data_IF_256707870982
#
_entry.id   IF_256707870982
#
_cell.length_a   1.000
_cell.length_b   1.000
_cell.length_c   1.000
_cell.angle_alpha   90.00
_cell.angle_beta   90.00
_cell.angle_gamma   90.00
#
_symmetry.space_group_name_H-M   'P 1'
#
loop_
_entity.id
_entity.type
_entity.pdbx_description
1 polymer ?
2 branched ?
3 non-polymer ?
4 water ?
#
# COMPACT_ATOMS: atom_id res chain seq x y z
N UNK A 1 13.80 4.08 -8.56
CA UNK A 1 12.88 4.82 -7.66
C UNK A 1 11.65 5.20 -8.44
N UNK A 2 10.57 5.53 -7.73
CA UNK A 2 9.39 6.12 -8.36
C UNK A 2 9.06 7.40 -7.65
N UNK A 3 8.35 8.31 -8.32
CA UNK A 3 8.04 9.59 -7.74
C UNK A 3 6.64 9.98 -8.01
N UNK A 4 6.10 10.86 -7.17
CA UNK A 4 4.77 11.42 -7.36
C UNK A 4 4.70 12.83 -6.79
N UNK A 5 4.30 13.79 -7.64
CA UNK A 5 4.18 15.18 -7.23
C UNK A 5 2.75 15.66 -7.12
N UNK A 6 2.34 16.07 -5.93
CA UNK A 6 0.97 16.50 -5.71
C UNK A 6 0.70 17.84 -6.40
N UNK A 7 1.73 18.67 -6.57
CA UNK A 7 1.55 19.92 -7.30
C UNK A 7 1.26 19.64 -8.77
N UNK A 8 0.06 20.03 -9.19
CA UNK A 8 -0.36 19.81 -10.58
C UNK A 8 -0.96 18.41 -10.76
N UNK A 9 -1.05 17.66 -9.69
CA UNK A 9 -1.57 16.29 -9.74
C UNK A 9 -3.03 16.23 -10.24
N UNK A 10 -3.31 15.24 -11.07
CA UNK A 10 -4.68 15.00 -11.49
C UNK A 10 -4.87 13.50 -11.61
N UNK A 11 -6.11 13.02 -11.87
CA UNK A 11 -6.31 11.58 -11.96
C UNK A 11 -5.25 10.89 -12.83
N UNK A 12 -4.85 11.53 -13.93
CA UNK A 12 -3.92 10.96 -14.87
C UNK A 12 -2.48 10.77 -14.31
N UNK A 13 -1.90 11.80 -13.70
CA UNK A 13 -0.55 11.70 -13.18
C UNK A 13 -0.51 10.78 -11.94
N UNK A 14 -1.62 10.70 -11.23
CA UNK A 14 -1.68 9.73 -10.11
C UNK A 14 -1.64 8.30 -10.69
N UNK A 15 -2.46 8.09 -11.73
CA UNK A 15 -2.44 6.82 -12.48
C UNK A 15 -1.06 6.41 -12.93
N UNK A 16 -0.30 7.34 -13.51
CA UNK A 16 1.06 7.03 -13.95
C UNK A 16 1.91 6.60 -12.75
N UNK A 17 1.70 7.26 -11.61
CA UNK A 17 2.48 6.93 -10.43
C UNK A 17 2.19 5.51 -9.98
N UNK A 18 0.93 5.18 -9.92
CA UNK A 18 0.55 3.83 -9.49
C UNK A 18 1.08 2.81 -10.50
N UNK A 19 1.03 3.17 -11.78
CA UNK A 19 1.62 2.25 -12.75
C UNK A 19 3.13 2.11 -12.55
N UNK A 20 3.81 3.23 -12.33
CA UNK A 20 5.26 3.19 -12.08
C UNK A 20 5.57 2.36 -10.84
N UNK A 21 4.75 2.52 -9.79
CA UNK A 21 4.95 1.75 -8.53
C UNK A 21 4.84 0.23 -8.82
N UNK A 22 3.76 -0.17 -9.51
CA UNK A 22 3.57 -1.60 -9.84
C UNK A 22 4.75 -2.12 -10.68
N UNK A 23 5.20 -1.29 -11.61
CA UNK A 23 6.32 -1.68 -12.51
C UNK A 23 7.62 -1.85 -11.82
N UNK A 24 7.73 -1.28 -10.62
CA UNK A 24 8.98 -1.36 -9.86
C UNK A 24 9.00 -2.55 -8.94
N UNK A 25 7.88 -3.28 -8.85
CA UNK A 25 7.82 -4.50 -8.07
C UNK A 25 8.16 -5.67 -8.99
N UNK A 26 9.25 -6.38 -8.68
CA UNK A 26 9.69 -7.47 -9.56
C UNK A 26 8.85 -8.73 -9.41
N UNK A 27 8.83 -9.51 -10.49
CA UNK A 27 8.14 -10.78 -10.58
C UNK A 27 8.86 -11.60 -11.65
N UNK A 28 8.80 -12.93 -11.54
CA UNK A 28 9.40 -13.79 -12.58
C UNK A 28 8.30 -14.57 -13.26
N UNK A 29 7.14 -14.59 -12.62
CA UNK A 29 6.02 -15.40 -12.99
C UNK A 29 4.73 -14.55 -12.87
N UNK A 30 3.73 -14.90 -13.68
CA UNK A 30 2.37 -14.36 -13.50
C UNK A 30 1.49 -15.56 -13.24
N UNK A 31 0.48 -15.38 -12.40
CA UNK A 31 -0.44 -16.46 -12.04
C UNK A 31 -1.83 -15.93 -12.39
N UNK A 32 -2.52 -16.63 -13.28
CA UNK A 32 -3.77 -16.15 -13.84
C UNK A 32 -3.64 -14.70 -14.33
N UNK A 33 -2.52 -14.44 -15.01
CA UNK A 33 -2.16 -13.18 -15.63
C UNK A 33 -1.90 -12.00 -14.64
N UNK A 34 -1.65 -12.33 -13.38
CA UNK A 34 -1.41 -11.37 -12.33
C UNK A 34 0.01 -11.58 -11.84
N UNK A 35 0.85 -10.52 -11.88
CA UNK A 35 2.20 -10.65 -11.35
C UNK A 35 2.27 -11.24 -9.95
N UNK A 36 3.21 -12.17 -9.77
CA UNK A 36 3.39 -12.88 -8.51
C UNK A 36 4.61 -12.29 -7.88
N UNK A 37 4.43 -11.51 -6.81
CA UNK A 37 5.61 -10.97 -6.11
C UNK A 37 6.59 -12.08 -5.69
N UNK A 38 7.87 -11.70 -5.55
CA UNK A 38 8.91 -12.67 -5.23
C UNK A 38 8.84 -13.22 -3.80
N UNK A 39 9.35 -14.45 -3.59
CA UNK A 39 9.38 -15.02 -2.25
C UNK A 39 10.30 -14.19 -1.35
N UNK A 40 11.40 -13.68 -1.92
CA UNK A 40 12.36 -12.86 -1.17
C UNK A 40 13.37 -12.22 -2.11
N UNK A 41 14.04 -11.20 -1.61
CA UNK A 41 15.05 -10.45 -2.37
C UNK A 41 16.12 -10.04 -1.36
N UNK A 42 17.37 -10.33 -1.70
CA UNK A 42 18.50 -10.11 -0.80
C UNK A 42 19.10 -8.72 -0.92
N UNK A 43 19.46 -8.15 0.23
CA UNK A 43 20.14 -6.87 0.32
C UNK A 43 19.24 -5.64 0.18
N UNK A 44 19.79 -4.60 -0.43
CA UNK A 44 19.09 -3.34 -0.55
C UNK A 44 18.08 -3.37 -1.70
N UNK A 45 18.26 -4.31 -2.63
CA UNK A 45 17.33 -4.48 -3.75
C UNK A 45 15.91 -4.80 -3.26
N UNK A 46 15.81 -5.20 -2.00
CA UNK A 46 14.54 -5.54 -1.36
C UNK A 46 13.65 -4.32 -1.19
N UNK A 47 14.22 -3.13 -1.26
CA UNK A 47 13.44 -1.92 -0.95
C UNK A 47 13.34 -0.93 -2.08
N UNK A 48 12.11 -0.54 -2.37
CA UNK A 48 11.83 0.45 -3.37
C UNK A 48 11.76 1.80 -2.66
N UNK A 49 12.30 2.85 -3.26
CA UNK A 49 12.17 4.20 -2.67
C UNK A 49 11.14 4.98 -3.47
N UNK A 50 10.09 5.44 -2.80
CA UNK A 50 9.10 6.29 -3.40
C UNK A 50 9.33 7.74 -2.95
N UNK A 51 9.63 8.63 -3.89
CA UNK A 51 9.76 10.06 -3.57
C UNK A 51 8.43 10.76 -3.75
N UNK A 52 7.82 11.16 -2.63
CA UNK A 52 6.57 11.86 -2.64
C UNK A 52 6.73 13.36 -2.35
N UNK A 53 6.08 14.20 -3.14
CA UNK A 53 6.18 15.69 -2.91
C UNK A 53 4.80 16.28 -2.65
N UNK A 54 4.65 17.06 -1.59
CA UNK A 54 3.37 17.71 -1.35
C UNK A 54 3.19 18.91 -2.28
N UNK A 55 2.06 19.60 -2.13
CA UNK A 55 1.70 20.70 -3.02
C UNK A 55 2.76 21.80 -3.09
N UNK A 56 3.44 22.03 -1.96
CA UNK A 56 4.48 23.06 -1.86
C UNK A 56 5.83 22.54 -2.32
N UNK A 57 5.90 21.27 -2.67
CA UNK A 57 7.11 20.71 -3.19
C UNK A 57 8.11 20.18 -2.15
N UNK A 58 7.72 20.17 -0.89
CA UNK A 58 8.49 19.44 0.13
C UNK A 58 8.32 17.93 -0.10
N UNK A 59 9.21 17.12 0.44
CA UNK A 59 9.25 15.73 0.04
C UNK A 59 9.67 14.78 1.15
N UNK A 60 9.17 13.55 1.05
CA UNK A 60 9.63 12.46 1.91
C UNK A 60 9.97 11.33 0.98
N UNK A 61 10.82 10.42 1.42
CA UNK A 61 11.14 9.24 0.65
C UNK A 61 10.61 8.06 1.47
N UNK A 62 9.77 7.25 0.83
CA UNK A 62 9.16 6.11 1.59
C UNK A 62 9.76 4.80 1.12
N UNK A 63 10.23 3.99 2.07
CA UNK A 63 10.89 2.69 1.78
C UNK A 63 9.84 1.61 1.74
N UNK A 64 9.73 0.90 0.61
CA UNK A 64 8.76 -0.12 0.43
C UNK A 64 9.41 -1.48 0.11
N UNK A 65 9.02 -2.52 0.84
CA UNK A 65 9.54 -3.88 0.62
C UNK A 65 8.88 -4.41 -0.65
N UNK A 66 9.68 -4.75 -1.69
CA UNK A 66 9.14 -5.16 -3.00
C UNK A 66 8.48 -6.55 -3.05
N UNK A 67 8.65 -7.36 -2.01
CA UNK A 67 8.02 -8.64 -1.94
C UNK A 67 6.59 -8.62 -1.43
N UNK A 68 6.19 -7.53 -0.72
CA UNK A 68 4.86 -7.54 -0.14
C UNK A 68 4.19 -6.17 -0.12
N UNK A 69 4.87 -5.15 -0.68
CA UNK A 69 4.40 -3.77 -0.77
C UNK A 69 4.14 -3.17 0.63
N UNK A 70 4.91 -3.64 1.62
CA UNK A 70 4.77 -3.13 3.00
C UNK A 70 5.65 -1.91 3.09
N UNK A 71 5.12 -0.82 3.66
CA UNK A 71 5.96 0.34 3.89
C UNK A 71 6.81 0.04 5.14
N UNK A 72 8.09 0.33 5.07
CA UNK A 72 8.98 0.02 6.23
C UNK A 72 9.31 1.26 7.05
N UNK A 73 9.53 2.38 6.36
CA UNK A 73 9.81 3.62 7.04
C UNK A 73 9.99 4.69 6.01
N UNK A 74 10.43 5.88 6.42
CA UNK A 74 10.56 6.97 5.46
C UNK A 74 11.60 7.97 5.99
N UNK A 75 12.03 8.81 5.10
CA UNK A 75 13.00 9.84 5.40
C UNK A 75 12.36 11.21 5.20
N UNK A 76 12.52 12.06 6.22
CA UNK A 76 11.98 13.44 6.17
C UNK A 76 13.14 14.34 6.53
N UNK A 77 13.67 15.03 5.52
CA UNK A 77 14.87 15.88 5.68
C UNK A 77 16.07 15.05 6.11
N UNK A 78 16.53 15.20 7.35
CA UNK A 78 17.69 14.42 7.76
C UNK A 78 17.37 13.36 8.82
N UNK A 79 16.08 13.06 9.01
CA UNK A 79 15.67 12.06 10.00
C UNK A 79 14.97 10.90 9.31
N UNK A 80 15.39 9.68 9.64
CA UNK A 80 14.67 8.52 9.12
C UNK A 80 13.69 8.07 10.18
N UNK A 81 12.56 7.48 9.78
CA UNK A 81 11.56 6.98 10.74
C UNK A 81 11.18 5.55 10.33
N UNK A 82 11.19 4.61 11.28
CA UNK A 82 10.83 3.24 11.00
C UNK A 82 9.77 2.69 11.89
N UNK A 83 8.94 1.81 11.37
CA UNK A 83 7.97 1.12 12.21
C UNK A 83 8.70 0.29 13.24
N UNK A 84 8.02 0.02 14.35
CA UNK A 84 8.65 -0.71 15.45
C UNK A 84 8.34 -2.19 15.20
N UNK A 85 9.09 -2.82 14.30
CA UNK A 85 8.95 -4.24 13.95
C UNK A 85 10.28 -4.75 13.37
N UNK A 86 10.57 -6.04 13.52
CA UNK A 86 11.86 -6.57 13.10
C UNK A 86 12.09 -6.31 11.60
N UNK A 87 11.04 -6.42 10.80
CA UNK A 87 11.20 -6.22 9.34
C UNK A 87 11.74 -4.82 9.03
N UNK A 88 11.22 -3.81 9.74
CA UNK A 88 11.63 -2.43 9.49
C UNK A 88 13.00 -2.15 10.05
N UNK A 89 13.31 -2.71 11.22
CA UNK A 89 14.63 -2.52 11.74
C UNK A 89 15.63 -3.20 10.79
N UNK A 90 15.26 -4.34 10.23
CA UNK A 90 16.09 -4.96 9.19
C UNK A 90 16.23 -4.02 7.98
N UNK A 91 15.11 -3.45 7.50
CA UNK A 91 15.24 -2.46 6.42
C UNK A 91 16.21 -1.32 6.77
N UNK A 92 16.19 -0.87 8.03
CA UNK A 92 17.04 0.31 8.40
C UNK A 92 18.54 0.06 8.19
N UNK A 93 18.90 -1.20 8.02
CA UNK A 93 20.29 -1.52 7.77
C UNK A 93 20.69 -1.15 6.33
N UNK A 94 19.69 -0.96 5.47
CA UNK A 94 19.95 -0.77 4.05
C UNK A 94 19.54 0.62 3.50
N UNK A 95 18.50 1.24 4.06
CA UNK A 95 17.99 2.49 3.50
C UNK A 95 18.18 3.64 4.47
N UNK A 96 18.29 4.83 3.93
CA UNK A 96 18.41 6.05 4.71
C UNK A 96 19.58 6.00 5.70
N UNK A 97 20.63 5.30 5.32
CA UNK A 97 21.83 5.18 6.17
C UNK A 97 22.38 6.56 6.53
N UNK A 98 22.31 7.50 5.57
CA UNK A 98 22.87 8.84 5.79
C UNK A 98 22.06 9.79 6.67
N UNK A 99 20.91 9.36 7.19
CA UNK A 99 20.09 10.25 8.02
C UNK A 99 20.86 10.58 9.30
N UNK A 100 20.62 11.77 9.83
CA UNK A 100 21.32 12.20 11.07
C UNK A 100 20.87 11.46 12.30
N UNK A 101 19.58 11.17 12.43
CA UNK A 101 19.10 10.39 13.53
C UNK A 101 18.03 9.51 12.98
N UNK A 102 17.83 8.36 13.58
CA UNK A 102 16.82 7.42 13.18
C UNK A 102 15.87 7.25 14.32
N UNK A 103 14.59 7.52 14.07
CA UNK A 103 13.59 7.39 15.09
C UNK A 103 12.78 6.16 14.80
N UNK A 104 12.53 5.41 15.84
CA UNK A 104 11.62 4.24 15.73
C UNK A 104 10.27 4.65 16.18
N UNK A 105 9.29 4.59 15.28
CA UNK A 105 7.92 4.94 15.65
C UNK A 105 7.36 4.05 16.76
N UNK A 106 6.41 4.58 17.57
CA UNK A 106 5.90 3.77 18.69
C UNK A 106 4.69 2.95 18.26
N UNK A 107 4.83 2.27 17.11
CA UNK A 107 3.89 1.29 16.68
C UNK A 107 4.47 0.49 15.50
N UNK A 108 3.88 -0.66 15.27
CA UNK A 108 4.25 -1.52 14.12
C UNK A 108 3.40 -1.05 12.95
N UNK A 109 3.62 -1.64 11.78
CA UNK A 109 2.91 -1.22 10.57
C UNK A 109 1.49 -1.72 10.31
N UNK A 110 0.87 -2.44 11.23
CA UNK A 110 -0.46 -2.95 10.90
C UNK A 110 -1.61 -2.01 11.17
N UNK A 111 -2.68 -2.27 10.44
CA UNK A 111 -3.85 -1.43 10.49
C UNK A 111 -4.43 -1.31 11.91
N UNK A 112 -4.51 -2.41 12.62
CA UNK A 112 -5.07 -2.32 13.94
C UNK A 112 -4.22 -1.43 14.85
N UNK A 113 -2.93 -1.61 14.83
CA UNK A 113 -2.06 -0.80 15.67
C UNK A 113 -2.08 0.68 15.31
N UNK A 114 -2.10 0.96 14.02
CA UNK A 114 -2.06 2.34 13.57
C UNK A 114 -3.37 3.06 13.90
N UNK A 115 -4.49 2.33 13.84
CA UNK A 115 -5.80 2.89 14.10
C UNK A 115 -5.90 3.23 15.58
N UNK A 116 -5.35 2.36 16.42
CA UNK A 116 -5.30 2.62 17.89
C UNK A 116 -4.48 3.89 18.15
N UNK A 117 -3.31 4.03 17.50
CA UNK A 117 -2.43 5.14 17.74
C UNK A 117 -3.03 6.44 17.21
N UNK A 118 -3.77 6.36 16.10
CA UNK A 118 -4.39 7.54 15.48
C UNK A 118 -5.67 7.98 16.18
N UNK A 119 -6.32 7.05 16.87
CA UNK A 119 -7.56 7.38 17.58
C UNK A 119 -8.84 7.21 16.76
N UNK A 120 -8.75 6.57 15.59
CA UNK A 120 -9.92 6.36 14.73
C UNK A 120 -9.68 5.23 13.73
N UNK A 121 -10.73 4.44 13.40
CA UNK A 121 -10.54 3.36 12.44
C UNK A 121 -10.41 4.03 11.07
N UNK A 122 -9.87 3.33 10.09
CA UNK A 122 -9.75 4.02 8.82
C UNK A 122 -11.05 4.22 8.08
N UNK A 123 -12.12 3.55 8.52
CA UNK A 123 -13.44 3.82 8.02
C UNK A 123 -13.82 5.30 8.16
N UNK A 124 -13.16 5.99 9.08
CA UNK A 124 -13.52 7.36 9.44
C UNK A 124 -12.52 8.37 8.98
N UNK A 125 -11.44 7.88 8.32
CA UNK A 125 -10.35 8.74 7.92
C UNK A 125 -10.45 9.00 6.42
N UNK A 126 -10.71 10.25 6.01
CA UNK A 126 -10.83 10.56 4.58
C UNK A 126 -9.51 10.34 3.83
N UNK A 127 -9.60 9.80 2.63
CA UNK A 127 -8.41 9.60 1.80
C UNK A 127 -8.64 10.24 0.46
N UNK A 128 -7.56 10.39 -0.30
CA UNK A 128 -7.65 11.17 -1.53
C UNK A 128 -6.32 11.83 -1.76
N UNK A 129 -6.22 12.59 -2.84
CA UNK A 129 -4.95 13.26 -3.07
C UNK A 129 -4.76 14.40 -2.08
N UNK A 130 -5.82 15.14 -1.74
CA UNK A 130 -5.56 16.21 -0.76
C UNK A 130 -5.09 15.59 0.58
N UNK A 131 -5.68 14.45 0.95
CA UNK A 131 -5.29 13.81 2.21
C UNK A 131 -3.85 13.36 2.11
N UNK A 132 -3.41 12.94 0.93
CA UNK A 132 -2.02 12.51 0.77
C UNK A 132 -1.09 13.71 0.93
N UNK A 133 -1.50 14.86 0.38
CA UNK A 133 -0.69 16.09 0.65
C UNK A 133 -0.59 16.37 2.10
N UNK A 134 -1.72 16.27 2.82
CA UNK A 134 -1.73 16.46 4.30
C UNK A 134 -0.82 15.44 5.00
N UNK A 135 -0.83 14.20 4.53
CA UNK A 135 0.00 13.15 5.15
C UNK A 135 1.46 13.45 4.97
N UNK A 136 1.87 13.85 3.75
CA UNK A 136 3.28 14.16 3.50
C UNK A 136 3.73 15.31 4.42
N UNK A 137 2.87 16.34 4.52
CA UNK A 137 3.15 17.46 5.40
C UNK A 137 3.33 17.06 6.84
N UNK A 138 2.43 16.22 7.33
CA UNK A 138 2.46 15.74 8.70
C UNK A 138 3.73 14.94 8.96
N UNK A 139 4.09 14.05 8.02
CA UNK A 139 5.29 13.24 8.24
C UNK A 139 6.60 14.01 8.22
N UNK A 140 6.58 15.26 7.69
CA UNK A 140 7.78 16.04 7.62
C UNK A 140 8.29 16.48 9.00
N UNK A 141 7.36 16.60 9.95
CA UNK A 141 7.75 16.87 11.34
C UNK A 141 7.12 15.93 12.35
N UNK A 142 8.00 15.27 13.06
CA UNK A 142 7.58 14.26 13.98
C UNK A 142 6.43 14.62 14.94
N UNK A 143 5.45 13.74 14.94
CA UNK A 143 4.30 13.80 15.86
C UNK A 143 3.74 12.40 15.70
N UNK A 144 4.01 11.51 16.68
CA UNK A 144 3.67 10.08 16.46
C UNK A 144 2.16 9.85 16.30
N UNK A 145 1.34 10.64 16.98
CA UNK A 145 -0.12 10.49 16.86
C UNK A 145 -0.63 10.91 15.48
N UNK A 146 -0.20 12.07 15.02
CA UNK A 146 -0.62 12.57 13.73
C UNK A 146 -0.04 11.65 12.64
N UNK A 147 1.19 11.22 12.83
CA UNK A 147 1.87 10.35 11.86
C UNK A 147 1.10 9.04 11.62
N UNK A 148 0.49 8.46 12.67
CA UNK A 148 -0.28 7.23 12.49
C UNK A 148 -1.38 7.41 11.45
N UNK A 149 -2.07 8.53 11.56
CA UNK A 149 -3.19 8.80 10.67
C UNK A 149 -2.61 9.09 9.26
N UNK A 150 -1.49 9.80 9.22
CA UNK A 150 -0.87 10.13 7.97
C UNK A 150 -0.43 8.84 7.24
N UNK A 151 0.13 7.91 8.01
CA UNK A 151 0.62 6.65 7.42
C UNK A 151 -0.59 5.78 6.99
N UNK A 152 -1.71 5.85 7.68
CA UNK A 152 -2.94 5.15 7.24
C UNK A 152 -3.39 5.68 5.86
N UNK A 153 -3.31 6.99 5.69
CA UNK A 153 -3.59 7.61 4.38
C UNK A 153 -2.57 7.19 3.31
N UNK A 154 -1.30 7.24 3.68
CA UNK A 154 -0.20 6.96 2.77
C UNK A 154 -0.25 5.53 2.29
N UNK A 155 -0.39 4.59 3.24
CA UNK A 155 -0.46 3.14 2.85
C UNK A 155 -1.56 2.86 1.89
N UNK A 156 -2.74 3.44 2.13
CA UNK A 156 -3.87 3.22 1.23
C UNK A 156 -3.77 3.86 -0.12
N UNK A 157 -3.17 5.05 -0.18
CA UNK A 157 -3.12 5.76 -1.45
C UNK A 157 -1.92 5.33 -2.29
N UNK A 158 -1.06 4.50 -1.74
CA UNK A 158 0.09 3.97 -2.47
C UNK A 158 -0.02 2.44 -2.64
N UNK A 159 0.39 1.73 -1.62
CA UNK A 159 0.39 0.24 -1.60
C UNK A 159 -0.94 -0.36 -1.96
N UNK A 160 -2.03 0.06 -1.29
CA UNK A 160 -3.32 -0.55 -1.59
C UNK A 160 -3.81 -0.23 -3.01
N UNK A 161 -3.57 1.01 -3.47
CA UNK A 161 -3.95 1.36 -4.86
C UNK A 161 -3.15 0.53 -5.86
N UNK A 162 -1.89 0.26 -5.52
CA UNK A 162 -1.01 -0.54 -6.42
C UNK A 162 -1.57 -1.94 -6.50
N UNK A 163 -2.11 -2.41 -5.39
CA UNK A 163 -2.66 -3.78 -5.33
C UNK A 163 -4.01 -4.01 -6.00
N UNK A 164 -4.87 -3.01 -6.02
CA UNK A 164 -6.21 -3.14 -6.59
C UNK A 164 -6.55 -1.99 -7.50
N UNK A 165 -6.90 -2.31 -8.73
CA UNK A 165 -7.35 -1.25 -9.69
C UNK A 165 -8.53 -0.48 -9.15
N UNK A 166 -9.47 -1.18 -8.49
CA UNK A 166 -10.62 -0.47 -7.89
C UNK A 166 -10.15 0.63 -6.91
N UNK A 167 -9.21 0.31 -6.04
CA UNK A 167 -8.70 1.29 -5.08
C UNK A 167 -8.00 2.46 -5.78
N UNK A 168 -7.20 2.16 -6.79
CA UNK A 168 -6.60 3.23 -7.57
C UNK A 168 -7.71 4.17 -8.14
N UNK A 169 -8.73 3.59 -8.71
CA UNK A 169 -9.88 4.38 -9.21
C UNK A 169 -10.59 5.19 -8.13
N UNK A 170 -10.72 4.62 -6.94
CA UNK A 170 -11.31 5.34 -5.78
C UNK A 170 -10.51 6.59 -5.47
N UNK A 171 -9.19 6.50 -5.55
CA UNK A 171 -8.34 7.64 -5.19
C UNK A 171 -8.41 8.67 -6.31
N UNK A 172 -8.47 8.21 -7.55
CA UNK A 172 -8.62 9.10 -8.66
C UNK A 172 -9.90 9.92 -8.55
N UNK A 173 -10.95 9.30 -8.03
CA UNK A 173 -12.23 9.98 -7.80
C UNK A 173 -12.11 11.07 -6.71
N UNK A 174 -11.13 10.90 -5.85
CA UNK A 174 -10.88 11.80 -4.72
C UNK A 174 -9.64 12.65 -5.02
N UNK A 175 -9.45 13.06 -6.27
CA UNK A 175 -8.29 13.85 -6.64
C UNK A 175 -8.37 15.28 -6.09
N UNK A 176 -9.60 15.78 -5.94
CA UNK A 176 -9.77 17.16 -5.43
C UNK A 176 -10.60 17.26 -4.19
N UNK A 177 -11.04 16.12 -3.67
CA UNK A 177 -11.95 16.09 -2.52
C UNK A 177 -11.78 14.75 -1.81
N UNK A 178 -11.35 14.78 -0.55
CA UNK A 178 -11.19 13.54 0.21
C UNK A 178 -12.54 12.98 0.58
N UNK A 179 -12.58 11.66 0.73
CA UNK A 179 -13.76 10.98 1.24
C UNK A 179 -13.33 9.68 1.89
N UNK A 180 -14.02 9.26 2.93
CA UNK A 180 -13.65 8.02 3.61
C UNK A 180 -13.75 6.90 2.58
N UNK A 181 -12.94 5.86 2.75
CA UNK A 181 -12.88 4.77 1.77
C UNK A 181 -14.24 4.03 1.74
N UNK A 182 -14.61 3.52 0.56
CA UNK A 182 -15.85 2.72 0.45
C UNK A 182 -15.65 1.45 1.26
N UNK A 183 -16.75 0.80 1.62
CA UNK A 183 -16.62 -0.49 2.31
C UNK A 183 -15.90 -1.51 1.43
N UNK A 184 -16.11 -1.42 0.12
CA UNK A 184 -15.41 -2.36 -0.78
C UNK A 184 -13.91 -2.11 -0.68
N UNK A 185 -13.52 -0.85 -0.48
CA UNK A 185 -12.09 -0.53 -0.40
C UNK A 185 -11.52 -1.22 0.84
N UNK A 186 -12.16 -1.01 1.98
CA UNK A 186 -11.72 -1.67 3.20
C UNK A 186 -11.67 -3.22 3.06
N UNK A 187 -12.73 -3.76 2.48
CA UNK A 187 -12.89 -5.23 2.31
C UNK A 187 -11.70 -5.75 1.48
N UNK A 188 -11.39 -5.07 0.36
CA UNK A 188 -10.31 -5.52 -0.53
C UNK A 188 -8.98 -5.46 0.19
N UNK A 189 -8.72 -4.35 0.91
CA UNK A 189 -7.48 -4.25 1.68
C UNK A 189 -7.32 -5.41 2.60
N UNK A 190 -8.40 -5.71 3.31
CA UNK A 190 -8.43 -6.76 4.31
C UNK A 190 -8.25 -8.15 3.68
N UNK A 191 -8.65 -8.30 2.44
CA UNK A 191 -8.59 -9.63 1.78
C UNK A 191 -7.40 -9.92 0.84
N UNK A 192 -6.48 -8.97 0.72
CA UNK A 192 -5.40 -9.10 -0.24
C UNK A 192 -4.61 -10.41 -0.03
N UNK A 193 -4.17 -10.64 1.22
CA UNK A 193 -3.44 -11.86 1.55
C UNK A 193 -4.26 -13.11 1.25
N UNK A 194 -5.49 -13.15 1.74
CA UNK A 194 -6.43 -14.24 1.45
C UNK A 194 -6.61 -14.46 -0.03
N UNK A 195 -6.88 -13.37 -0.76
CA UNK A 195 -7.05 -13.47 -2.22
C UNK A 195 -5.82 -14.02 -2.93
N UNK A 196 -4.66 -13.45 -2.58
CA UNK A 196 -3.39 -13.83 -3.17
C UNK A 196 -3.18 -15.34 -2.97
N UNK A 197 -3.46 -15.83 -1.76
CA UNK A 197 -3.34 -17.25 -1.48
C UNK A 197 -4.34 -18.14 -2.28
N UNK A 198 -5.63 -17.79 -2.31
CA UNK A 198 -6.62 -18.59 -3.05
C UNK A 198 -6.37 -18.62 -4.56
N UNK A 199 -5.86 -17.53 -5.09
CA UNK A 199 -5.57 -17.45 -6.52
C UNK A 199 -4.42 -18.39 -6.85
N UNK A 200 -3.40 -18.41 -6.00
CA UNK A 200 -2.32 -19.36 -6.17
C UNK A 200 -2.77 -20.83 -5.95
N UNK A 201 -3.64 -21.07 -4.95
CA UNK A 201 -4.10 -22.47 -4.70
C UNK A 201 -5.05 -22.98 -5.76
N UNK A 202 -5.65 -22.06 -6.50
CA UNK A 202 -6.52 -22.42 -7.63
C UNK A 202 -5.66 -22.97 -8.80
N UNK A 203 -4.35 -22.72 -8.75
CA UNK A 203 -3.47 -23.06 -9.86
C UNK A 203 -3.66 -24.52 -10.22
N UNK A 204 -3.79 -25.37 -9.20
CA UNK A 204 -4.02 -26.80 -9.41
C UNK A 204 -5.36 -27.34 -8.90
N UNK A 205 -6.36 -26.49 -8.87
CA UNK A 205 -7.67 -26.88 -8.39
C UNK A 205 -8.65 -26.36 -9.44
N UNK A 206 -8.20 -26.39 -10.69
CA UNK A 206 -9.05 -26.01 -11.81
C UNK A 206 -9.61 -24.59 -11.69
N UNK A 207 -8.86 -23.71 -11.04
CA UNK A 207 -9.29 -22.30 -10.98
C UNK A 207 -10.29 -22.10 -9.87
N UNK A 208 -10.47 -23.12 -9.01
CA UNK A 208 -11.45 -23.06 -7.92
C UNK A 208 -10.72 -22.75 -6.62
N UNK A 209 -11.20 -21.74 -5.88
CA UNK A 209 -10.67 -21.44 -4.57
C UNK A 209 -10.85 -22.61 -3.60
N UNK A 210 -9.80 -23.03 -2.90
CA UNK A 210 -10.05 -24.00 -1.80
C UNK A 210 -11.01 -23.45 -0.75
N UNK A 211 -10.88 -22.15 -0.46
CA UNK A 211 -11.76 -21.50 0.48
C UNK A 211 -12.32 -20.21 -0.12
N UNK A 212 -13.65 -20.09 -0.16
CA UNK A 212 -14.27 -18.89 -0.71
C UNK A 212 -13.91 -17.67 0.12
N UNK A 213 -13.66 -16.57 -0.59
CA UNK A 213 -13.30 -15.32 0.06
C UNK A 213 -14.53 -14.43 0.06
N UNK A 214 -14.92 -13.89 1.22
CA UNK A 214 -16.08 -13.02 1.33
C UNK A 214 -15.67 -11.55 1.15
N UNK A 215 -16.29 -10.86 0.19
CA UNK A 215 -16.03 -9.43 -0.05
C UNK A 215 -17.27 -8.54 -0.06
N UNK A 216 -17.06 -7.23 0.11
CA UNK A 216 -18.12 -6.25 -0.16
C UNK A 216 -17.90 -5.68 -1.55
N UNK A 217 -18.92 -5.66 -2.39
CA UNK A 217 -18.73 -5.14 -3.75
C UNK A 217 -18.94 -3.61 -3.88
N UNK A 218 -18.70 -3.09 -5.08
CA UNK A 218 -18.90 -1.67 -5.42
C UNK A 218 -20.24 -1.05 -5.08
N UNK A 219 -21.29 -1.87 -5.04
CA UNK A 219 -22.62 -1.42 -4.62
C UNK A 219 -22.78 -1.54 -3.09
N UNK A 220 -21.72 -2.00 -2.43
CA UNK A 220 -21.72 -2.11 -0.97
C UNK A 220 -22.44 -3.36 -0.51
N UNK A 221 -22.53 -4.34 -1.42
CA UNK A 221 -23.17 -5.62 -1.14
C UNK A 221 -22.16 -6.77 -0.96
N UNK A 222 -22.46 -7.68 -0.03
CA UNK A 222 -21.57 -8.80 0.31
C UNK A 222 -21.60 -9.96 -0.71
N UNK A 223 -20.53 -10.13 -1.49
CA UNK A 223 -20.41 -11.25 -2.44
C UNK A 223 -19.37 -12.34 -2.03
N UNK A 224 -19.58 -13.58 -2.50
CA UNK A 224 -18.65 -14.70 -2.23
C UNK A 224 -17.79 -14.96 -3.47
N UNK A 225 -16.47 -14.96 -3.28
CA UNK A 225 -15.54 -15.14 -4.42
C UNK A 225 -15.07 -16.58 -4.35
N UNK A 226 -15.42 -17.39 -5.34
CA UNK A 226 -15.15 -18.84 -5.29
C UNK A 226 -14.21 -19.36 -6.36
N UNK A 227 -13.99 -18.58 -7.40
CA UNK A 227 -13.06 -18.95 -8.46
C UNK A 227 -12.47 -17.78 -9.23
N UNK A 228 -11.45 -18.07 -10.02
CA UNK A 228 -10.70 -17.09 -10.80
C UNK A 228 -11.43 -16.39 -11.96
N UNK A 229 -12.65 -16.78 -12.28
CA UNK A 229 -13.41 -16.04 -13.31
C UNK A 229 -14.06 -14.80 -12.70
N UNK A 230 -13.91 -14.64 -11.39
CA UNK A 230 -14.50 -13.47 -10.73
C UNK A 230 -13.81 -12.19 -11.19
N UNK A 231 -14.57 -11.12 -11.27
CA UNK A 231 -14.01 -9.90 -11.74
C UNK A 231 -12.91 -9.36 -10.78
N UNK A 232 -13.00 -9.68 -9.52
CA UNK A 232 -11.96 -9.32 -8.53
C UNK A 232 -10.61 -9.87 -9.02
N UNK A 233 -10.65 -11.08 -9.60
CA UNK A 233 -9.42 -11.73 -10.13
C UNK A 233 -9.03 -11.32 -11.56
N UNK A 234 -10.01 -11.14 -12.44
CA UNK A 234 -9.71 -10.86 -13.86
C UNK A 234 -9.43 -9.38 -14.13
N UNK A 235 -9.95 -8.51 -13.27
CA UNK A 235 -9.89 -7.09 -13.57
C UNK A 235 -9.21 -6.26 -12.49
N UNK A 236 -9.52 -6.57 -11.24
CA UNK A 236 -9.14 -5.76 -10.05
C UNK A 236 -7.76 -5.96 -9.48
N UNK A 237 -7.54 -7.08 -8.79
CA UNK A 237 -6.25 -7.36 -8.17
C UNK A 237 -5.13 -7.27 -9.22
N UNK A 238 -4.03 -6.62 -8.83
CA UNK A 238 -2.84 -6.35 -9.71
C UNK A 238 -1.55 -6.99 -9.31
N UNK A 239 -1.48 -7.49 -8.08
CA UNK A 239 -0.25 -8.05 -7.53
C UNK A 239 -0.64 -9.14 -6.56
N UNK A 240 0.12 -10.24 -6.55
CA UNK A 240 -0.14 -11.29 -5.63
C UNK A 240 0.96 -11.43 -4.60
N UNK A 241 0.58 -11.47 -3.32
CA UNK A 241 1.52 -11.79 -2.25
C UNK A 241 1.86 -13.28 -2.40
N UNK A 242 3.16 -13.60 -2.40
CA UNK A 242 3.63 -15.02 -2.61
C UNK A 242 3.15 -15.89 -1.43
N UNK A 243 2.63 -17.10 -1.69
CA UNK A 243 2.21 -17.98 -0.57
C UNK A 243 3.33 -18.37 0.38
N UNK A 244 4.58 -18.34 -0.09
CA UNK A 244 5.74 -18.47 0.82
C UNK A 244 5.70 -17.45 1.97
N UNK A 245 5.20 -16.25 1.70
CA UNK A 245 5.07 -15.20 2.74
C UNK A 245 3.68 -15.09 3.39
N UNK A 246 2.96 -16.20 3.39
CA UNK A 246 1.63 -16.27 4.04
C UNK A 246 1.65 -17.46 5.02
X LIG B 1 -17.15 -19.03 -10.62
X LIG B 1 -18.28 -19.91 -10.07
X LIG B 1 -19.63 -19.44 -10.61
X LIG B 1 -19.80 -17.93 -10.44
X LIG B 1 -18.55 -17.16 -10.93
X LIG B 1 -18.62 -15.67 -10.63
X LIG B 1 -17.81 -22.24 -9.46
X LIG B 1 -17.59 -23.64 -9.96
X LIG B 1 -18.04 -21.31 -10.40
X LIG B 1 -20.67 -20.11 -9.95
X LIG B 1 -20.96 -17.51 -11.14
X LIG B 1 -17.40 -17.69 -10.31
X LIG B 1 -17.59 -15.02 -11.33
X LIG B 1 -17.79 -22.01 -8.25
X LIG B 2 -21.78 -16.69 -10.28
X LIG B 2 -22.55 -15.66 -11.11
X LIG B 2 -23.54 -14.92 -10.23
X LIG B 2 -24.54 -15.90 -9.61
X LIG B 2 -24.03 -17.34 -9.46
X LIG B 2 -24.61 -18.27 -10.53
X LIG B 2 -21.46 -14.72 -13.09
X LIG B 2 -20.49 -13.70 -13.62
X LIG B 2 -21.64 -14.73 -11.77
X LIG B 2 -24.24 -13.95 -10.99
X LIG B 2 -24.93 -15.40 -8.33
X LIG B 2 -22.60 -17.43 -9.40
X LIG B 2 -24.04 -19.56 -10.41
X LIG B 2 -22.03 -15.48 -13.87
X LIG C 1 -2.20 -5.33 8.45
X LIG C 1 -1.42 -6.56 8.91
X LIG C 1 -3.26 -4.67 9.27
X LIG C 1 -2.74 -5.74 6.97
X LIG C 1 -1.12 -4.25 7.99
X LIG C 1 -4.05 -6.57 6.57
X LIG C 1 -4.90 -6.98 7.75
X LIG C 1 -4.68 -5.72 5.49
X LIG C 1 -3.48 -7.94 5.92
X LIG C 1 -3.29 -8.34 4.36
X LIG C 1 -2.71 -9.73 4.56
X LIG C 1 -2.27 -7.33 3.79
X LIG C 1 -4.61 -8.44 3.58
X LIG C 1 -1.53 -2.94 7.56
X LIG C 1 -1.06 -2.79 6.14
X LIG C 1 0.36 -2.77 6.11
X LIG C 1 -1.43 -4.08 5.42
X LIG C 1 -2.70 -3.96 4.82
X LIG C 1 -0.32 -4.29 4.47
X LIG C 1 -0.59 -3.16 3.57
X LIG C 1 0.83 -3.89 5.36
X LIG C 1 1.40 -4.87 6.34
X LIG C 1 1.01 -6.11 6.73
X LIG C 1 1.86 -6.60 7.66
X LIG C 1 1.76 -7.93 8.34
X LIG C 1 2.80 -5.65 7.83
X LIG C 1 4.01 -5.56 8.70
X LIG C 1 4.39 -6.56 9.56
X LIG C 1 4.77 -4.42 8.62
X LIG C 1 4.42 -3.40 7.79
X LIG C 1 5.17 -2.27 7.72
X LIG C 1 3.34 -3.48 7.03
X LIG C 1 2.51 -4.58 7.02
#
# INVERSE_FOLDING_TARGET
DVSFRLSGADPSSYGMFIKDLRNALPHTEKVYNIPLLLPSVSGAGRYLLMHLFNYDGNTITVAVDVTNVYIMGYLALTTSYFFNEPAADLASQYVFRSARRKITLPYSGNYERLQIAAGKPREKIPIGLPALDTAISTLLHYDSTAAAGALLVLIQTTAEAARFKYIEQQIQERAYRDEVPSSATISLENSWSGLSKQIQLAQGNNGVFRTPTVLVDSKGNRVQITNVTSNVVTSNIQLLLNTKNI
NAG C1 C2 C3 C4 C5 C6 C7 C8 N2 O3 O4 O5 O6 O7
NAG C1 C2 C3 C4 C5 C6 C7 C8 N2 O3 O4 O5 O6 O7
MGP PA O1A O2A O3A O5' PB O1B O2B O3B PC O1C O2C O3C C5' C4' O4' C3' O3' C2' O2' C1' N9 C8 N7 CM7 C5 C6 O6 N1 C2 N2 N3 C4
#
